data_IF_371795101544
#
_entry.id   IF_371795101544
#
_cell.length_a   1.000
_cell.length_b   1.000
_cell.length_c   1.000
_cell.angle_alpha   90.00
_cell.angle_beta   90.00
_cell.angle_gamma   90.00
#
_symmetry.space_group_name_H-M   'P 1'
#
loop_
_entity.id
_entity.type
_entity.pdbx_description
1 polymer ?
#
# COMPACT_ATOMS: atom_id res chain seq x y z
N UNK A 1 76.18 7.11 -35.36
CA UNK A 1 76.50 8.21 -36.38
C UNK A 1 75.43 9.25 -36.68
N UNK A 2 75.81 10.30 -36.31
CA UNK A 2 75.26 11.56 -37.21
C UNK A 2 74.50 12.36 -36.19
N UNK A 3 74.78 13.49 -35.51
CA UNK A 3 74.50 14.97 -35.30
C UNK A 3 73.09 15.40 -35.65
N UNK A 4 72.49 16.48 -34.14
CA UNK A 4 72.42 17.66 -34.01
C UNK A 4 71.34 18.48 -35.26
N UNK A 5 70.59 18.92 -35.29
CA UNK A 5 70.47 20.44 -35.25
C UNK A 5 68.92 21.07 -34.42
N UNK A 6 69.18 21.61 -33.46
CA UNK A 6 68.01 22.59 -32.88
C UNK A 6 68.14 23.99 -33.76
N UNK A 7 66.71 24.03 -33.78
CA UNK A 7 65.84 25.25 -34.47
C UNK A 7 64.89 25.83 -34.03
N UNK A 8 64.93 26.67 -33.41
CA UNK A 8 64.13 27.72 -32.26
C UNK A 8 63.19 28.20 -33.68
N UNK A 9 61.75 28.34 -32.83
CA UNK A 9 60.92 29.92 -33.51
C UNK A 9 59.33 29.74 -32.52
N UNK A 10 59.82 30.65 -31.88
CA UNK A 10 58.57 31.48 -31.44
C UNK A 10 57.72 31.52 -32.40
N UNK A 11 56.44 31.26 -31.79
CA UNK A 11 55.68 32.12 -32.76
C UNK A 11 54.08 31.88 -31.54
N UNK A 12 53.85 32.99 -30.95
CA UNK A 12 52.52 33.46 -30.47
C UNK A 12 50.94 33.29 -30.95
N UNK A 13 50.12 32.18 -30.29
CA UNK A 13 48.91 32.17 -31.35
C UNK A 13 47.87 31.82 -30.27
N UNK A 14 47.94 32.01 -29.13
CA UNK A 14 46.88 31.89 -28.32
C UNK A 14 45.09 31.88 -28.97
N UNK A 15 44.68 30.89 -29.68
CA UNK A 15 43.04 31.16 -30.04
C UNK A 15 42.55 29.92 -28.44
N UNK A 16 41.49 30.65 -28.24
CA UNK A 16 41.10 29.93 -27.38
C UNK A 16 39.70 29.20 -27.79
N UNK A 17 39.88 28.10 -27.86
CA UNK A 17 38.63 26.99 -28.35
C UNK A 17 37.81 27.26 -27.27
N UNK A 18 36.59 28.06 -27.43
CA UNK A 18 35.84 28.44 -26.91
C UNK A 18 34.89 26.81 -26.19
N UNK A 19 34.66 26.04 -25.44
CA UNK A 19 34.01 25.15 -25.16
C UNK A 19 31.90 25.80 -25.29
N UNK A 20 31.71 25.47 -25.92
CA UNK A 20 30.15 25.40 -25.79
C UNK A 20 29.65 24.33 -25.05
N UNK A 21 28.70 25.25 -24.14
CA UNK A 21 28.31 23.97 -23.16
C UNK A 21 26.76 23.25 -23.74
N UNK A 22 27.74 21.99 -23.75
CA UNK A 22 26.46 21.21 -24.00
C UNK A 22 24.81 21.60 -22.99
N UNK A 23 24.12 21.87 -24.00
CA UNK A 23 22.88 22.09 -22.99
C UNK A 23 22.02 20.94 -22.84
N UNK A 24 22.24 20.50 -21.53
CA UNK A 24 21.04 19.47 -21.32
C UNK A 24 19.55 20.38 -21.39
N UNK A 25 19.37 19.08 -22.82
CA UNK A 25 18.12 19.63 -23.04
C UNK A 25 16.98 18.85 -22.19
N UNK A 26 16.69 19.18 -20.57
CA UNK A 26 15.47 18.96 -20.09
C UNK A 26 14.33 18.71 -20.30
N UNK A 27 14.14 17.46 -21.02
CA UNK A 27 12.83 16.82 -21.79
C UNK A 27 11.92 17.40 -20.03
N UNK A 28 11.53 18.33 -20.30
CA UNK A 28 10.02 17.96 -19.52
C UNK A 28 8.84 17.35 -20.11
N UNK A 29 8.54 16.23 -19.99
CA UNK A 29 7.75 15.48 -20.48
C UNK A 29 6.28 16.41 -19.80
N UNK A 30 5.50 16.33 -20.75
CA UNK A 30 3.94 16.99 -20.12
C UNK A 30 3.21 16.55 -19.18
N UNK A 31 2.84 17.06 -17.81
CA UNK A 31 2.57 16.46 -16.84
C UNK A 31 1.03 16.21 -16.90
N UNK A 32 -0.02 16.49 -18.22
CA UNK A 32 -1.06 15.97 -18.42
C UNK A 32 -1.87 15.46 -18.63
N UNK A 33 -0.65 14.27 -20.23
CA UNK A 33 -1.44 14.06 -21.13
C UNK A 33 -2.18 12.31 -20.27
N UNK A 34 -1.27 11.86 -19.13
CA UNK A 34 -1.22 10.77 -18.77
C UNK A 34 -2.69 10.60 -17.64
N UNK A 35 -3.24 11.24 -16.87
CA UNK A 35 -3.86 11.04 -16.05
C UNK A 35 -5.67 10.86 -16.22
N UNK A 36 -5.85 10.74 -17.68
CA UNK A 36 -7.15 10.07 -18.11
C UNK A 36 -6.94 8.96 -18.67
N UNK A 37 -5.89 7.90 -19.02
CA UNK A 37 -5.71 7.04 -19.57
C UNK A 37 -5.55 6.38 -17.88
N UNK A 38 -4.73 6.58 -17.09
CA UNK A 38 -4.55 5.99 -15.70
C UNK A 38 -5.93 5.82 -14.85
N UNK A 39 -6.98 6.30 -15.34
CA UNK A 39 -7.72 6.49 -14.12
C UNK A 39 -8.93 5.52 -14.81
N UNK A 40 -9.17 4.66 -16.25
CA UNK A 40 -9.43 3.98 -16.15
C UNK A 40 -9.13 2.68 -16.18
N UNK A 41 -7.70 2.66 -15.87
CA UNK A 41 -6.92 1.60 -15.82
C UNK A 41 -7.17 1.27 -14.37
N UNK A 42 -6.68 2.05 -13.60
CA UNK A 42 -6.39 1.95 -12.41
C UNK A 42 -8.19 1.13 -11.98
N UNK A 43 -9.61 2.08 -12.18
CA UNK A 43 -10.75 1.13 -12.05
C UNK A 43 -10.68 -0.37 -12.21
N UNK A 44 -10.60 -0.18 -13.74
CA UNK A 44 -10.63 -1.77 -14.34
C UNK A 44 -9.63 -2.69 -13.58
N UNK A 45 -8.59 -2.76 -13.13
CA UNK A 45 -7.64 -2.94 -12.51
C UNK A 45 -8.46 -3.45 -10.45
N UNK A 46 -9.25 -2.72 -9.95
CA UNK A 46 -9.78 -2.42 -8.54
C UNK A 46 -11.16 -3.30 -9.01
N UNK A 47 -11.60 -3.29 -9.56
CA UNK A 47 -12.92 -4.41 -10.76
C UNK A 47 -12.31 -5.77 -10.40
N UNK A 48 -11.68 -5.89 -11.43
CA UNK A 48 -10.62 -7.28 -11.43
C UNK A 48 -9.81 -7.90 -10.16
N UNK A 49 -9.72 -6.43 -9.28
CA UNK A 49 -9.06 -7.69 -7.89
C UNK A 49 -10.34 -7.76 -6.81
N UNK A 50 -11.56 -6.76 -6.99
CA UNK A 50 -12.86 -7.21 -6.35
C UNK A 50 -13.45 -8.68 -6.82
N UNK A 51 -13.74 -8.53 -8.17
CA UNK A 51 -14.12 -10.14 -8.43
C UNK A 51 -13.52 -11.42 -7.34
N UNK A 52 -11.58 -11.46 -7.36
CA UNK A 52 -10.73 -12.37 -6.96
C UNK A 52 -11.27 -12.38 -5.54
N UNK A 53 -11.26 -11.60 -4.72
CA UNK A 53 -11.57 -11.41 -3.50
C UNK A 53 -13.25 -12.06 -3.05
N UNK A 54 -14.41 -11.66 -3.99
CA UNK A 54 -15.43 -12.47 -4.01
C UNK A 54 -15.27 -13.59 -4.60
N UNK A 55 -14.80 -14.12 -5.32
CA UNK A 55 -14.97 -15.85 -5.48
C UNK A 55 -13.97 -16.34 -4.70
N UNK A 56 -12.92 -15.69 -3.99
CA UNK A 56 -12.17 -16.72 -3.29
C UNK A 56 -12.20 -16.51 -1.72
N UNK A 57 -12.88 -17.26 -0.66
CA UNK A 57 -12.76 -17.12 0.65
C UNK A 57 -11.79 -17.68 1.50
N UNK A 58 -10.49 -18.03 0.96
CA UNK A 58 -9.45 -18.51 1.87
C UNK A 58 -8.16 -17.60 1.64
N UNK A 59 -8.34 -16.46 1.00
CA UNK A 59 -7.69 -15.27 1.02
C UNK A 59 -7.32 -14.86 2.59
N UNK A 60 -5.73 -14.45 2.77
CA UNK A 60 -5.06 -13.74 3.79
C UNK A 60 -6.07 -12.59 4.22
N UNK A 61 -5.78 -12.27 5.69
CA UNK A 61 -6.30 -10.89 6.02
C UNK A 61 -6.06 -9.82 5.13
N UNK A 62 -4.45 -9.80 4.72
CA UNK A 62 -4.26 -8.58 4.43
C UNK A 62 -4.76 -8.47 3.34
N UNK A 63 -5.32 -9.21 2.64
CA UNK A 63 -5.66 -9.01 0.58
C UNK A 63 -7.44 -8.95 1.19
N UNK A 64 -8.24 -8.84 2.30
CA UNK A 64 -9.18 -8.13 1.91
C UNK A 64 -9.39 -6.92 3.02
N UNK A 65 -8.47 -6.91 3.75
CA UNK A 65 -8.23 -5.09 4.60
C UNK A 65 -7.73 -4.68 4.42
N UNK A 66 -6.62 -4.87 3.33
CA UNK A 66 -6.25 -3.84 2.27
C UNK A 66 -7.14 -3.23 0.88
N UNK A 67 -7.82 -4.24 0.30
CA UNK A 67 -8.85 -3.40 -0.23
C UNK A 67 -9.54 -2.98 0.27
N UNK A 68 -10.27 -3.17 1.62
CA UNK A 68 -11.09 -2.20 2.02
C UNK A 68 -10.66 -1.16 2.48
N UNK A 69 -9.73 -1.16 3.03
CA UNK A 69 -9.15 0.32 3.18
C UNK A 69 -8.46 0.94 2.07
N UNK A 70 -8.59 0.62 0.49
CA UNK A 70 -8.03 1.00 -0.29
C UNK A 70 -9.66 1.96 -0.90
N UNK A 71 -10.19 1.08 -0.98
CA UNK A 71 -11.43 1.02 -1.70
C UNK A 71 -13.29 1.03 -0.60
N UNK A 72 -12.88 2.05 0.18
CA UNK A 72 -14.30 1.84 1.63
C UNK A 72 -15.57 2.04 0.90
N UNK A 73 -15.80 3.17 -0.18
CA UNK A 73 -17.09 2.89 -0.84
C UNK A 73 -17.23 1.98 -2.01
N UNK A 74 -16.55 0.45 -2.03
CA UNK A 74 -16.39 -0.25 -3.16
C UNK A 74 -18.09 -0.79 -3.19
N UNK A 75 -18.30 -1.49 -3.90
CA UNK A 75 -19.79 -2.08 -3.68
C UNK A 75 -19.63 -3.27 -2.92
N UNK A 76 -20.21 -3.92 -2.12
CA UNK A 76 -20.25 -4.84 -1.29
C UNK A 76 -19.39 -5.24 -0.27
N UNK A 77 -18.53 -3.81 -0.16
CA UNK A 77 -17.05 -4.28 0.83
C UNK A 77 -17.92 -4.55 2.12
N UNK A 78 -18.87 -4.79 2.73
CA UNK A 78 -19.23 -5.36 3.82
C UNK A 78 -19.02 -7.22 3.65
N UNK A 79 -19.10 -7.42 2.95
CA UNK A 79 -18.81 -8.77 2.47
C UNK A 79 -17.47 -9.39 2.92
N UNK A 80 -16.60 -8.17 2.21
CA UNK A 80 -15.45 -8.36 2.18
C UNK A 80 -14.51 -7.93 3.67
N UNK A 81 -15.63 -7.02 4.69
CA UNK A 81 -15.03 -6.79 5.71
C UNK A 81 -15.29 -8.51 6.44
N UNK A 82 -16.38 -8.95 6.07
CA UNK A 82 -16.70 -10.09 7.08
C UNK A 82 -15.77 -11.02 6.81
N UNK A 83 -15.01 -11.39 5.31
CA UNK A 83 -14.05 -12.50 5.44
C UNK A 83 -13.04 -12.40 5.80
N UNK A 84 -12.16 -10.46 6.03
CA UNK A 84 -11.24 -10.19 6.60
C UNK A 84 -11.45 -10.66 7.93
N UNK A 85 -12.81 -10.53 8.70
CA UNK A 85 -12.53 -11.00 9.93
C UNK A 85 -12.71 -12.66 10.16
N UNK A 86 -13.25 -13.38 9.08
CA UNK A 86 -13.16 -14.64 9.51
C UNK A 86 -12.00 -15.08 9.01
N UNK A 87 -10.95 -14.79 8.18
CA UNK A 87 -9.23 -15.23 7.86
C UNK A 87 -8.68 -15.15 9.21
N UNK A 88 -9.04 -14.40 10.12
CA UNK A 88 -8.12 -14.08 11.18
C UNK A 88 -8.68 -15.63 12.10
N UNK A 89 -9.37 -16.37 11.53
CA UNK A 89 -9.37 -17.37 12.61
C UNK A 89 -8.59 -18.58 12.44
N UNK A 90 -8.12 -18.75 11.25
CA UNK A 90 -7.13 -19.23 10.64
C UNK A 90 -5.43 -18.84 10.82
N UNK A 91 -5.21 -17.36 11.07
CA UNK A 91 -3.98 -16.50 11.07
C UNK A 91 -3.93 -15.61 12.36
N UNK A 92 -2.69 -15.32 12.34
CA UNK A 92 -2.49 -14.27 13.57
C UNK A 92 -1.78 -12.83 12.79
N UNK A 93 -2.07 -12.24 11.97
CA UNK A 93 -1.70 -10.71 11.81
C UNK A 93 -1.10 -9.96 12.53
N UNK A 94 0.24 -9.22 12.03
CA UNK A 94 0.71 -8.25 13.18
C UNK A 94 -0.08 -7.67 14.05
N UNK A 95 -0.24 -6.72 15.05
CA UNK A 95 -0.92 -6.41 15.98
C UNK A 95 -1.20 -4.85 14.76
N UNK A 96 -0.21 -4.13 14.47
CA UNK A 96 -0.15 -3.00 14.04
C UNK A 96 -1.52 -3.34 13.04
N UNK A 97 -1.72 -4.37 11.86
CA UNK A 97 -2.32 -4.12 10.91
C UNK A 97 -3.66 -4.07 11.39
N UNK A 98 -4.03 -5.41 12.60
CA UNK A 98 -5.11 -5.29 12.94
C UNK A 98 -5.98 -4.16 13.82
N UNK A 99 -4.86 -2.91 14.42
CA UNK A 99 -4.99 -1.67 14.84
C UNK A 99 -5.46 -1.15 13.69
N UNK A 100 -4.68 -0.48 12.54
CA UNK A 100 -5.20 -0.01 11.67
C UNK A 100 -6.33 -0.52 10.72
N UNK A 101 -6.46 -1.94 10.76
CA UNK A 101 -7.59 -1.54 9.93
C UNK A 101 -8.86 -1.39 10.81
N UNK A 102 -9.15 -1.70 12.45
CA UNK A 102 -10.44 -1.94 12.69
C UNK A 102 -10.51 -0.56 13.46
N UNK A 103 -9.07 0.53 13.46
CA UNK A 103 -9.85 1.92 13.77
C UNK A 103 -10.85 2.58 12.69
N UNK A 104 -10.73 1.95 11.40
CA UNK A 104 -11.16 2.54 10.37
C UNK A 104 -12.42 1.84 9.93
N UNK A 105 -12.52 0.58 10.31
CA UNK A 105 -13.67 -0.42 10.30
C UNK A 105 -13.86 -1.12 11.20
N UNK A 106 -14.54 -0.69 12.15
CA UNK A 106 -14.73 -1.08 13.88
C UNK A 106 -15.59 -2.99 13.44
N UNK A 107 -15.50 -3.70 14.76
CA UNK A 107 -15.71 -5.09 14.08
C UNK A 107 -17.19 -5.53 13.82
N UNK A 108 -17.52 -6.09 13.59
CA UNK A 108 -18.83 -6.57 12.98
C UNK A 108 -19.36 -8.13 13.57
N UNK A 109 -17.99 -8.80 14.20
CA UNK A 109 -18.07 -10.24 14.67
C UNK A 109 -17.58 -10.35 15.96
N UNK A 110 -17.72 -10.68 17.07
CA UNK A 110 -17.55 -11.00 18.27
C UNK A 110 -16.06 -11.61 18.39
N UNK A 111 -15.53 -12.29 17.68
CA UNK A 111 -14.17 -12.57 17.62
C UNK A 111 -13.15 -11.91 17.07
N UNK A 112 -13.85 -11.22 16.08
CA UNK A 112 -12.94 -9.94 15.64
C UNK A 112 -12.76 -8.70 16.46
N UNK A 113 -14.01 -8.44 17.41
CA UNK A 113 -13.46 -7.70 18.45
C UNK A 113 -12.57 -8.36 19.45
N UNK A 114 -12.69 -9.43 19.81
CA UNK A 114 -11.85 -9.96 20.88
C UNK A 114 -9.95 -10.08 20.49
N UNK A 115 -10.11 -9.79 19.01
CA UNK A 115 -8.56 -9.83 18.40
C UNK A 115 -8.10 -8.55 18.53
N UNK A 116 -9.68 -7.26 18.01
CA UNK A 116 -9.26 -5.90 18.50
C UNK A 116 -9.23 -5.82 19.79
N UNK A 117 -9.38 -6.44 20.70
CA UNK A 117 -9.40 -5.87 22.38
C UNK A 117 -8.04 -5.95 22.42
N UNK A 118 -7.82 -6.99 22.04
CA UNK A 118 -6.13 -8.17 22.77
C UNK A 118 -4.71 -7.07 21.87
N UNK A 119 -5.71 -6.53 20.43
CA UNK A 119 -4.45 -5.39 19.72
C UNK A 119 -4.41 -4.09 20.64
N UNK A 120 -5.54 -3.82 20.71
CA UNK A 120 -5.91 -2.82 21.81
C UNK A 120 -4.89 -2.92 23.03
N UNK A 121 -5.29 -3.88 23.80
CA UNK A 121 -4.43 -3.77 25.27
C UNK A 121 -3.21 -4.04 25.37
N UNK A 122 -2.30 -5.04 24.14
CA UNK A 122 -1.30 -4.46 23.75
C UNK A 122 -0.50 -3.20 23.23
N UNK A 123 -1.50 -2.62 22.87
CA UNK A 123 -0.67 -1.38 22.54
C UNK A 123 -0.75 -0.73 23.38
N UNK A 124 -1.54 -0.94 24.91
CA UNK A 124 -1.84 0.07 26.20
C UNK A 124 -2.43 1.26 25.74
N UNK A 125 -3.40 1.15 24.47
CA UNK A 125 -4.96 2.25 24.25
C UNK A 125 -5.80 1.75 25.39
N UNK A 126 -6.30 3.43 25.83
CA UNK A 126 -6.93 3.02 26.89
C UNK A 126 -8.07 2.86 26.49
N UNK A 127 -9.04 2.44 25.05
CA UNK A 127 -9.84 2.14 24.86
C UNK A 127 -10.28 0.62 25.02
N UNK A 128 -9.16 0.18 25.12
CA UNK A 128 -9.22 -1.73 25.17
C UNK A 128 -10.25 -2.30 26.32
N UNK A 129 -10.61 -1.39 27.45
CA UNK A 129 -11.14 -2.13 28.12
C UNK A 129 -12.81 -1.58 28.05
N UNK A 130 -13.31 -0.35 27.17
CA UNK A 130 -14.63 -0.58 26.55
C UNK A 130 -15.08 -1.58 25.75
N UNK A 131 -13.48 -1.58 24.62
CA UNK A 131 -14.35 -2.70 23.64
C UNK A 131 -13.66 -4.40 24.12
N UNK A 132 -13.59 -4.57 25.16
CA UNK A 132 -13.63 -5.58 26.26
C UNK A 132 -15.18 -6.10 26.57
N UNK A 133 -15.28 -5.14 27.18
CA UNK A 133 -16.61 -5.22 27.42
C UNK A 133 -18.20 -5.11 26.75
N UNK A 134 -17.77 -5.13 25.51
CA UNK A 134 -18.69 -5.18 24.36
C UNK A 134 -18.38 -6.05 23.81
N UNK A 135 -17.22 -6.94 23.49
CA UNK A 135 -17.15 -8.50 23.06
C UNK A 135 -17.76 -9.50 24.03
N UNK A 136 -17.36 -9.04 25.75
CA UNK A 136 -18.15 -10.24 26.77
C UNK A 136 -19.81 -10.27 26.53
N UNK A 137 -19.73 -9.06 26.54
CA UNK A 137 -21.58 -9.13 26.39
C UNK A 137 -22.14 -9.34 25.14
N UNK A 138 -21.50 -9.60 24.18
CA UNK A 138 -21.76 -10.06 22.67
C UNK A 138 -22.36 -11.46 22.42
N UNK A 139 -22.09 -12.22 23.64
CA UNK A 139 -22.76 -13.33 23.69
C UNK A 139 -21.54 -14.46 22.76
N UNK A 140 -21.87 -15.46 22.77
CA UNK A 140 -21.34 -17.34 22.60
C UNK A 140 -20.60 -16.83 20.91
N UNK A 141 -19.52 -17.35 20.78
CA UNK A 141 -18.71 -17.61 19.39
C UNK A 141 -19.67 -18.00 18.55
N UNK A 142 -20.50 -17.81 18.00
CA UNK A 142 -21.34 -18.33 17.17
C UNK A 142 -20.64 -19.30 16.05
N UNK A 143 -21.26 -20.13 15.71
CA UNK A 143 -21.22 -21.58 15.11
C UNK A 143 -20.58 -21.40 13.57
N UNK A 144 -19.68 -21.65 12.97
CA UNK A 144 -19.06 -21.61 11.75
C UNK A 144 -20.18 -21.12 11.16
N UNK A 145 -20.58 -19.96 10.29
CA UNK A 145 -21.32 -19.97 9.40
C UNK A 145 -22.55 -20.75 8.82
N UNK A 146 -23.79 -20.72 8.64
CA UNK A 146 -24.19 -21.43 7.89
C UNK A 146 -24.40 -19.98 6.82
N UNK A 147 -23.94 -21.19 5.22
CA UNK A 147 -23.50 -20.53 4.41
C UNK A 147 -24.58 -20.82 3.20
#
# INVERSE_FOLDING_TARGET
>A
MISLRVLTAIGFGSAMAAAAPLAAQVYVAPAGDNLVARQPAAISAAVARWEVLHANRELAFADYAGFVLTYPSFPRTEILRLRAEAALDNEAPPQADLLRYFDVNPPLTNPARARYTLALAGAQRPEAAAEARLAWRGGAMSDPAEL
#
